data_IF_870595110807
#
_entry.id   IF_870595110807
#
_cell.length_a   1.000
_cell.length_b   1.000
_cell.length_c   1.000
_cell.angle_alpha   90.00
_cell.angle_beta   90.00
_cell.angle_gamma   90.00
#
_symmetry.space_group_name_H-M   'P 1'
#
loop_
_entity.id
_entity.type
_entity.pdbx_description
1 polymer ?
#
# COMPACT_ATOMS: atom_id res chain seq x y z
N UNK A 1 29.08 -56.50 45.47
CA UNK A 1 28.82 -55.27 44.80
C UNK A 1 28.06 -55.27 43.96
N UNK A 2 26.59 -54.60 43.32
CA UNK A 2 25.91 -53.99 41.95
C UNK A 2 25.02 -52.55 42.64
N UNK A 3 25.85 -51.49 42.35
CA UNK A 3 25.11 -50.42 42.24
C UNK A 3 24.37 -49.76 42.32
N UNK A 4 23.01 -49.68 42.85
CA UNK A 4 21.67 -48.73 42.19
C UNK A 4 21.62 -47.54 41.70
N UNK A 5 22.24 -47.14 41.02
CA UNK A 5 22.14 -45.62 40.24
C UNK A 5 20.84 -45.43 40.27
N UNK A 6 20.40 -44.17 40.48
CA UNK A 6 19.13 -43.52 40.59
C UNK A 6 19.43 -42.46 39.93
N UNK A 7 19.03 -42.64 38.89
CA UNK A 7 18.53 -41.36 37.79
C UNK A 7 17.35 -40.66 37.75
N UNK A 8 17.79 -39.11 38.41
CA UNK A 8 16.91 -37.98 38.75
C UNK A 8 16.70 -37.62 37.16
N UNK A 9 15.55 -38.23 36.81
CA UNK A 9 15.00 -36.97 35.39
C UNK A 9 14.17 -35.66 35.76
N UNK A 10 15.46 -34.56 35.64
CA UNK A 10 14.70 -33.67 35.30
C UNK A 10 14.38 -32.90 33.93
N UNK A 11 13.04 -32.92 34.26
CA UNK A 11 11.94 -32.23 33.30
C UNK A 11 12.71 -31.06 32.74
N UNK A 12 13.34 -30.52 32.31
CA UNK A 12 13.30 -29.37 31.60
C UNK A 12 11.99 -28.38 30.70
N UNK A 13 11.46 -28.11 31.89
CA UNK A 13 10.21 -27.38 30.66
C UNK A 13 10.56 -26.09 30.25
N UNK A 14 11.17 -25.83 29.15
CA UNK A 14 11.50 -24.83 28.22
C UNK A 14 10.17 -24.00 27.89
N UNK A 15 10.27 -22.86 28.58
CA UNK A 15 8.70 -21.91 27.61
C UNK A 15 8.56 -21.85 26.38
N UNK A 16 7.84 -22.81 25.65
CA UNK A 16 7.35 -22.38 24.35
C UNK A 16 7.02 -21.24 23.59
N UNK A 17 7.88 -20.74 23.23
CA UNK A 17 7.65 -19.11 22.74
C UNK A 17 6.68 -19.58 21.96
N UNK A 18 5.10 -18.89 22.62
CA UNK A 18 4.01 -19.48 21.50
C UNK A 18 4.30 -18.22 20.34
N UNK A 19 4.50 -18.86 19.11
CA UNK A 19 4.35 -18.34 17.54
C UNK A 19 2.80 -17.52 18.00
N UNK A 20 2.96 -16.11 18.05
CA UNK A 20 1.49 -15.71 17.67
C UNK A 20 1.27 -15.75 16.74
N UNK A 21 0.10 -16.55 16.34
CA UNK A 21 -0.68 -16.28 15.13
C UNK A 21 -0.36 -15.19 14.62
N UNK A 22 0.54 -14.74 13.52
CA UNK A 22 0.68 -13.15 13.38
C UNK A 22 -0.83 -13.43 12.29
N UNK A 23 -1.67 -12.56 12.02
CA UNK A 23 -3.02 -12.54 11.57
C UNK A 23 -2.66 -11.52 10.06
N UNK A 24 -2.51 -12.25 9.49
CA UNK A 24 -1.99 -11.85 8.17
C UNK A 24 -3.62 -11.02 7.23
N UNK A 25 -2.83 -9.71 7.08
CA UNK A 25 -3.62 -8.68 6.34
C UNK A 25 -3.35 -8.65 5.11
N UNK A 26 -2.58 -9.07 4.27
CA UNK A 26 -2.31 -8.81 3.09
C UNK A 26 -3.40 -9.57 1.90
N UNK A 27 -2.70 -8.57 0.73
CA UNK A 27 -4.16 -8.82 -0.14
C UNK A 27 -3.06 -8.75 -1.49
N UNK A 28 -3.92 -8.60 -2.56
CA UNK A 28 -3.44 -9.20 -3.83
C UNK A 28 -2.20 -7.94 -4.67
N UNK A 29 -2.58 -7.16 -3.92
CA UNK A 29 -1.69 -5.69 -4.31
C UNK A 29 -0.65 -5.04 -2.92
N UNK A 30 -0.82 -5.60 -2.08
CA UNK A 30 0.13 -5.01 -0.57
C UNK A 30 0.28 -6.19 0.27
N UNK A 31 1.35 -5.99 1.23
CA UNK A 31 0.98 -6.74 2.51
C UNK A 31 1.24 -6.03 3.59
N UNK A 32 0.65 -5.80 4.66
CA UNK A 32 0.75 -5.25 6.02
C UNK A 32 1.57 -5.37 6.87
N UNK A 33 2.57 -4.53 7.58
CA UNK A 33 3.29 -4.82 8.66
C UNK A 33 2.85 -3.69 9.87
N UNK A 34 2.32 -4.57 10.50
CA UNK A 34 3.07 -3.38 12.21
C UNK A 34 4.14 -2.95 12.67
N UNK A 35 4.26 -1.67 12.71
CA UNK A 35 5.25 -1.06 12.77
C UNK A 35 5.29 -0.60 14.35
N UNK A 36 3.92 -0.61 15.06
CA UNK A 36 4.31 -0.22 16.48
C UNK A 36 2.88 -0.82 16.67
N UNK A 37 1.85 -0.28 18.21
CA UNK A 37 0.58 -0.29 18.52
C UNK A 37 -0.15 1.27 17.53
N UNK A 38 -0.93 0.86 16.56
CA UNK A 38 -1.80 1.63 15.91
C UNK A 38 -0.94 1.96 14.84
N UNK A 39 0.12 1.88 14.55
CA UNK A 39 0.97 2.13 12.80
C UNK A 39 1.37 0.89 12.18
N UNK A 40 0.40 1.11 10.83
CA UNK A 40 1.07 -0.04 9.78
C UNK A 40 1.83 0.49 8.40
N UNK A 41 2.84 -0.07 8.29
CA UNK A 41 3.15 0.27 6.57
C UNK A 41 2.62 -1.05 5.84
N UNK A 42 1.80 -0.13 4.77
CA UNK A 42 0.74 -0.99 3.28
C UNK A 42 2.12 -1.11 2.29
N UNK A 43 3.02 -2.17 2.44
CA UNK A 43 4.16 -2.40 1.43
C UNK A 43 3.60 -3.40 -0.35
N UNK A 44 3.78 -2.50 -1.20
CA UNK A 44 3.44 -3.03 -2.29
C UNK A 44 3.65 -4.13 -2.72
N UNK A 45 3.51 -5.11 -3.37
CA UNK A 45 4.01 -6.83 -3.79
C UNK A 45 3.78 -6.39 -5.40
N UNK A 46 5.37 -6.90 -6.13
CA UNK A 46 5.34 -7.26 -7.24
C UNK A 46 4.41 -7.83 -7.82
N UNK A 47 4.44 -7.33 -9.10
CA UNK A 47 2.72 -8.00 -9.82
C UNK A 47 1.45 -7.57 -9.47
N UNK A 48 1.74 -6.74 -8.24
CA UNK A 48 0.24 -6.00 -7.82
C UNK A 48 0.16 -4.49 -8.56
N UNK A 49 -1.19 -4.24 -8.14
CA UNK A 49 -1.35 -2.86 -9.24
C UNK A 49 -1.48 -1.61 -8.03
N UNK A 50 -0.70 -1.86 -6.63
CA UNK A 50 -0.37 -0.75 -5.86
C UNK A 50 0.94 0.57 -6.06
N UNK A 51 1.63 -0.63 -6.52
CA UNK A 51 2.94 0.17 -7.05
C UNK A 51 3.82 0.84 -5.99
N UNK A 52 3.09 1.95 -5.13
CA UNK A 52 3.41 2.76 -4.05
C UNK A 52 3.55 2.23 -3.09
N UNK A 53 4.10 2.28 -1.58
CA UNK A 53 3.63 2.07 -0.39
C UNK A 53 2.36 3.26 -0.26
N UNK A 54 1.68 2.52 0.95
CA UNK A 54 1.06 3.81 1.82
C UNK A 54 1.57 3.29 3.58
N UNK A 55 0.44 3.90 4.17
CA UNK A 55 0.93 3.91 5.78
C UNK A 55 -0.40 4.17 6.33
N UNK A 56 -0.72 3.59 7.59
CA UNK A 56 -1.97 3.44 8.46
C UNK A 56 -1.54 3.93 9.86
N UNK A 57 -2.12 4.97 10.18
CA UNK A 57 -1.94 5.55 12.12
C UNK A 57 -3.37 5.84 12.43
N UNK A 58 -3.86 4.49 13.39
CA UNK A 58 -4.98 5.20 13.70
C UNK A 58 -4.36 4.98 15.55
N UNK A 59 -5.44 6.18 15.65
CA UNK A 59 -5.29 6.36 17.53
C UNK A 59 -6.27 6.19 18.56
N UNK A 60 -7.29 5.06 18.23
CA UNK A 60 -8.63 4.62 18.76
C UNK A 60 -10.12 5.06 18.47
N UNK A 61 -9.48 6.77 17.91
CA UNK A 61 -10.77 7.60 17.30
C UNK A 61 -10.87 7.63 16.00
N UNK A 62 -9.85 7.79 14.96
CA UNK A 62 -9.46 7.80 13.93
C UNK A 62 -8.37 7.14 13.05
N UNK A 63 -8.62 7.02 12.07
CA UNK A 63 -7.55 6.17 11.11
C UNK A 63 -7.18 7.63 10.13
N UNK A 64 -5.84 7.88 10.19
CA UNK A 64 -5.24 8.51 9.04
C UNK A 64 -4.55 7.40 8.20
N UNK A 65 -4.41 7.89 6.50
CA UNK A 65 -4.19 6.95 5.88
C UNK A 65 -2.95 7.98 4.96
N UNK A 66 -1.70 7.27 4.67
CA UNK A 66 -0.68 8.21 4.47
C UNK A 66 -0.30 7.40 3.02
N UNK A 67 -0.77 7.99 1.54
CA UNK A 67 -0.88 8.11 0.32
C UNK A 67 -1.80 6.68 0.56
N UNK A 68 -2.11 6.64 -1.76
CA UNK A 68 -3.64 5.93 -1.57
C UNK A 68 -3.71 5.40 -2.74
N UNK A 69 -2.37 4.49 -3.07
CA UNK A 69 -1.77 3.82 -4.37
C UNK A 69 -2.04 4.31 -5.84
N UNK A 70 -1.35 3.34 -6.71
CA UNK A 70 -2.26 3.75 -8.39
C UNK A 70 -3.31 3.39 -8.53
N UNK A 71 -4.02 2.18 -7.85
CA UNK A 71 -4.97 2.12 -8.92
C UNK A 71 -6.43 2.10 -7.62
N UNK A 72 -7.29 2.64 -8.06
CA UNK A 72 -8.45 2.65 -7.52
C UNK A 72 -8.89 0.94 -6.69
N UNK A 73 -8.75 -0.07 -6.82
CA UNK A 73 -8.88 -0.81 -6.38
C UNK A 73 -7.98 -1.89 -5.39
N UNK A 74 -6.65 -1.60 -5.63
CA UNK A 74 -5.66 -1.00 -4.15
C UNK A 74 -6.41 -0.33 -2.95
N UNK A 75 -6.47 0.70 -3.38
CA UNK A 75 -7.34 1.51 -2.51
C UNK A 75 -8.44 1.19 -1.92
N UNK A 76 -9.32 0.74 -2.67
CA UNK A 76 -9.95 -0.26 -1.64
C UNK A 76 -10.49 -1.43 -1.10
N UNK A 77 -9.20 -2.26 -1.55
CA UNK A 77 -8.18 -3.43 -0.63
C UNK A 77 -7.78 -2.76 0.65
N UNK A 78 -7.35 -1.66 0.53
CA UNK A 78 -6.71 -0.42 1.88
C UNK A 78 -7.39 -0.24 2.75
N UNK A 79 -8.68 0.09 2.22
CA UNK A 79 -10.17 0.86 3.24
C UNK A 79 -10.77 -0.78 3.77
N UNK A 80 -11.03 -1.87 2.76
CA UNK A 80 -11.31 -2.80 3.60
C UNK A 80 -10.17 -3.66 4.34
N UNK A 81 -8.87 -3.33 4.35
CA UNK A 81 -7.83 -3.88 5.03
C UNK A 81 -7.99 -3.03 6.84
N UNK A 82 -8.39 -1.49 6.81
CA UNK A 82 -9.14 -1.09 7.95
C UNK A 82 -9.71 -1.34 8.69
N UNK A 83 -11.16 -1.96 7.78
CA UNK A 83 -12.58 -2.26 8.45
C UNK A 83 -12.10 -3.70 9.01
N UNK A 84 -10.79 -4.77 8.24
CA UNK A 84 -11.01 -5.67 8.62
C UNK A 84 -10.01 -6.15 10.37
N UNK A 85 -9.39 -5.30 10.39
CA UNK A 85 -8.63 -4.67 11.02
C UNK A 85 -9.11 -4.00 12.60
N UNK A 86 -10.70 -3.72 11.90
CA UNK A 86 -11.76 -2.93 12.99
C UNK A 86 -10.46 -1.27 13.78
N UNK A 87 -10.37 -0.76 12.77
CA UNK A 87 -9.63 0.09 13.81
C UNK A 87 -10.43 1.26 13.77
N UNK A 88 -9.94 2.62 13.85
CA UNK A 88 -11.21 3.90 13.73
C UNK A 88 -11.62 3.75 12.36
N UNK A 89 -12.75 5.00 12.63
CA UNK A 89 -13.46 5.23 10.94
C UNK A 89 -11.70 6.23 10.79
N UNK A 90 -11.76 6.23 9.10
CA UNK A 90 -10.74 6.84 8.66
C UNK A 90 -11.35 8.22 8.47
N UNK A 91 -10.63 9.26 8.63
CA UNK A 91 -11.07 10.89 8.84
C UNK A 91 -10.15 11.49 7.78
N UNK A 92 -9.07 10.95 8.24
CA UNK A 92 -7.94 11.80 7.14
C UNK A 92 -7.17 10.93 5.79
N UNK A 93 -6.80 11.59 4.60
CA UNK A 93 -6.12 10.88 3.97
C UNK A 93 -4.87 12.00 4.22
N UNK A 94 -3.61 11.76 3.68
CA UNK A 94 -2.23 12.42 3.44
C UNK A 94 -1.47 12.04 2.17
N UNK A 95 -1.47 12.95 1.38
CA UNK A 95 -0.43 13.08 0.02
C UNK A 95 0.61 13.25 0.36
N UNK A 96 1.50 12.81 0.31
CA UNK A 96 3.09 12.95 0.17
C UNK A 96 3.83 14.08 -1.22
N UNK A 97 3.12 13.12 -1.63
CA UNK A 97 3.44 14.18 -3.00
C UNK A 97 2.33 14.29 -4.74
N UNK A 98 2.81 14.71 -5.92
CA UNK A 98 1.48 14.93 -6.71
C UNK A 98 1.70 13.39 -7.49
N UNK A 99 2.73 12.14 -7.34
CA UNK A 99 2.64 11.21 -8.02
C UNK A 99 1.84 10.07 -8.02
N UNK A 100 1.72 9.52 -9.30
CA UNK A 100 0.60 8.81 -9.35
C UNK A 100 0.10 7.71 -8.85
N UNK A 101 1.03 7.19 -8.02
CA UNK A 101 0.58 5.67 -6.95
C UNK A 101 0.58 6.40 -5.29
N UNK A 102 0.93 7.82 -5.56
CA UNK A 102 0.22 8.14 -3.94
C UNK A 102 -1.08 8.65 -4.10
N UNK A 103 -1.34 9.31 -5.12
CA UNK A 103 -3.01 10.23 -5.49
C UNK A 103 -4.09 9.97 -6.03
N UNK A 104 -3.95 8.56 -6.95
CA UNK A 104 -5.32 7.67 -7.97
C UNK A 104 -5.83 7.15 -6.83
N UNK A 105 -5.78 6.97 -6.26
CA UNK A 105 -6.62 5.87 -5.25
C UNK A 105 -7.28 6.91 -3.88
N UNK A 106 -7.33 8.01 -4.18
CA UNK A 106 -8.00 9.01 -3.70
C UNK A 106 -9.53 9.17 -3.60
N UNK A 107 -9.64 8.79 -4.57
CA UNK A 107 -11.14 8.76 -5.65
C UNK A 107 -12.02 7.88 -4.56
N UNK A 108 -11.49 7.13 -3.96
CA UNK A 108 -12.39 5.74 -3.41
C UNK A 108 -12.98 5.89 -1.91
N UNK A 109 -12.05 7.64 -1.60
CA UNK A 109 -12.64 7.52 0.14
C UNK A 109 -14.04 8.39 -0.19
N UNK A 110 -14.36 7.97 0.91
CA UNK A 110 -15.76 9.08 0.76
C UNK A 110 -16.21 10.75 0.85
N UNK A 111 -16.71 11.41 0.56
CA UNK A 111 -16.31 12.92 0.53
C UNK A 111 -16.25 13.61 2.56
N UNK A 112 -16.58 12.72 3.30
CA UNK A 112 -16.64 13.24 4.75
C UNK A 112 -15.15 12.95 4.80
N UNK A 113 -14.43 12.53 4.26
CA UNK A 113 -12.81 11.84 4.32
C UNK A 113 -12.00 13.04 4.00
N UNK A 114 -11.59 13.26 5.02
CA UNK A 114 -10.27 14.85 4.26
C UNK A 114 -9.03 14.73 3.50
N UNK A 115 -8.97 15.03 3.00
CA UNK A 115 -7.49 14.92 2.08
C UNK A 115 -6.66 16.15 2.12
N UNK A 116 -5.31 15.84 2.91
CA UNK A 116 -4.40 17.10 3.21
C UNK A 116 -3.37 16.61 2.28
N UNK A 117 -2.94 17.54 1.85
CA UNK A 117 -1.18 18.03 1.32
C UNK A 117 -1.09 18.89 1.73
N UNK A 118 0.33 19.34 1.06
CA UNK A 118 0.47 21.26 0.38
C UNK A 118 -0.25 21.68 -0.34
N UNK A 119 -0.44 23.12 -0.40
CA UNK A 119 -1.03 23.34 -1.23
C UNK A 119 -0.13 23.17 -3.03
N UNK A 120 0.82 23.26 -2.49
CA UNK A 120 1.66 23.01 -3.95
C UNK A 120 1.25 21.57 -4.54
N UNK A 121 1.39 20.86 -3.76
CA UNK A 121 1.06 19.30 -4.33
C UNK A 121 -0.54 19.39 -4.93
N UNK A 122 -1.65 20.15 -3.97
CA UNK A 122 -2.60 19.84 -5.03
C UNK A 122 -2.71 20.82 -6.18
N UNK A 123 -2.02 21.81 -6.16
CA UNK A 123 -1.70 22.31 -7.62
C UNK A 123 -1.43 21.50 -8.57
N UNK A 124 -0.21 20.86 -8.33
CA UNK A 124 0.84 19.83 -9.38
C UNK A 124 0.05 19.04 -9.75
N UNK A 125 -1.18 18.14 -8.84
CA UNK A 125 -2.07 17.32 -9.10
C UNK A 125 -3.31 17.51 -9.90
N UNK A 126 -3.73 18.47 -10.04
CA UNK A 126 -4.54 19.75 -10.74
C UNK A 126 -3.83 19.88 -11.81
N UNK A 127 -3.19 20.13 -12.29
CA UNK A 127 -2.28 20.54 -13.40
C UNK A 127 -2.02 19.57 -14.72
N UNK A 128 -1.06 18.47 -13.54
CA UNK A 128 -0.34 17.15 -14.19
C UNK A 128 -1.14 15.85 -14.22
N UNK A 129 -1.87 15.98 -13.34
CA UNK A 129 -2.49 14.29 -13.38
C UNK A 129 -3.31 14.00 -14.49
N UNK A 130 -4.37 15.54 -15.51
CA UNK A 130 -4.88 15.26 -16.73
C UNK A 130 -4.16 15.46 -17.52
N UNK A 131 -2.92 15.76 -17.47
CA UNK A 131 -1.89 15.32 -19.00
C UNK A 131 -1.67 14.30 -18.65
N UNK A 132 -1.11 13.45 -18.01
CA UNK A 132 -0.51 12.27 -17.76
C UNK A 132 -1.69 11.09 -18.11
N UNK A 133 -2.70 11.39 -17.93
CA UNK A 133 -3.73 10.62 -18.51
C UNK A 133 -3.88 10.70 -19.50
N UNK A 134 -4.02 12.17 -20.21
CA UNK A 134 -3.97 12.31 -21.96
C UNK A 134 -3.07 11.21 -22.84
N UNK A 135 -2.02 11.56 -22.11
CA UNK A 135 -0.57 10.60 -22.87
C UNK A 135 -0.74 9.68 -22.34
N UNK A 136 -0.85 8.97 -21.33
CA UNK A 136 -1.03 7.21 -20.70
C UNK A 136 -1.67 6.85 -22.03
N UNK A 137 -3.00 7.35 -22.63
CA UNK A 137 -4.00 7.14 -23.44
C UNK A 137 -3.06 6.10 -24.36
N UNK A 138 -2.28 7.42 -24.93
CA UNK A 138 -1.48 6.85 -26.10
C UNK A 138 -0.15 6.13 -25.93
N UNK A 139 0.44 5.84 -25.09
CA UNK A 139 1.91 5.05 -24.97
C UNK A 139 1.76 4.08 -24.12
N UNK A 140 0.61 3.80 -22.85
CA UNK A 140 0.37 2.64 -21.92
C UNK A 140 -0.06 1.68 -22.29
N UNK A 141 -0.71 1.43 -22.97
CA UNK A 141 -0.80 0.13 -24.16
C UNK A 141 0.01 -0.62 -24.38
N UNK A 142 0.84 0.32 -25.24
CA UNK A 142 1.58 -0.84 -26.12
C UNK A 142 2.79 -0.80 -25.30
N UNK A 143 3.18 0.03 -23.94
CA UNK A 143 4.13 -0.90 -22.78
C UNK A 143 3.77 -2.02 -22.13
N UNK A 144 2.77 -1.81 -22.06
CA UNK A 144 2.22 -3.24 -21.41
C UNK A 144 2.26 -4.22 -22.07
N UNK A 145 1.68 -4.41 -23.35
CA UNK A 145 2.44 -5.14 -24.27
C UNK A 145 3.17 -5.68 -24.46
N UNK A 146 4.14 -4.82 -24.08
CA UNK A 146 5.50 -4.97 -24.35
C UNK A 146 6.53 -5.75 -22.82
N UNK A 147 5.96 -5.56 -21.88
CA UNK A 147 6.40 -5.75 -20.28
C UNK A 147 5.62 -7.14 -20.33
N UNK A 148 4.56 -7.61 -20.93
CA UNK A 148 3.80 -8.56 -20.73
C UNK A 148 4.11 -9.91 -21.72
N UNK A 149 4.45 -8.91 -23.02
CA UNK A 149 5.76 -10.15 -23.61
C UNK A 149 6.94 -10.72 -23.32
N UNK A 150 7.66 -9.85 -22.69
CA UNK A 150 9.24 -10.21 -21.48
C UNK A 150 8.51 -11.01 -20.67
N UNK A 151 7.37 -10.95 -19.71
CA UNK A 151 6.78 -11.54 -18.67
C UNK A 151 6.86 -13.29 -19.00
N UNK A 152 6.14 -13.20 -20.26
CA UNK A 152 5.58 -14.76 -20.82
C UNK A 152 7.07 -15.19 -21.98
N UNK A 153 8.25 -14.59 -21.66
CA UNK A 153 9.39 -15.24 -22.59
C UNK A 153 10.25 -15.16 -21.34
N UNK A 154 10.08 -15.19 -20.13
CA UNK A 154 11.20 -14.77 -18.86
C UNK A 154 11.82 -16.38 -18.94
N UNK A 155 12.59 -16.94 -18.81
CA UNK A 155 13.29 -18.46 -18.66
C UNK A 155 14.59 -18.02 -17.57
N UNK A 156 14.75 -17.35 -17.07
CA UNK A 156 15.56 -16.40 -15.98
C UNK A 156 15.72 -16.78 -14.36
N UNK A 157 16.56 -16.38 -13.49
CA UNK A 157 16.52 -16.38 -12.71
C UNK A 157 15.17 -15.38 -11.83
N UNK A 158 14.00 -15.32 -11.45
CA UNK A 158 13.31 -15.06 -11.04
C UNK A 158 13.85 -14.16 -9.49
N UNK A 159 15.06 -13.79 -9.14
CA UNK A 159 15.46 -13.51 -7.86
C UNK A 159 16.10 -12.26 -8.74
N UNK A 160 16.14 -12.22 -10.29
CA UNK A 160 16.88 -11.27 -10.89
C UNK A 160 16.58 -9.71 -10.67
N UNK A 161 16.98 -8.77 -10.81
CA UNK A 161 16.18 -7.34 -10.70
C UNK A 161 15.71 -7.13 -11.98
N UNK A 162 16.46 -8.06 -13.65
CA UNK A 162 15.70 -7.81 -14.47
C UNK A 162 14.12 -8.16 -14.38
N UNK A 163 14.19 -9.31 -13.65
CA UNK A 163 12.84 -9.72 -13.29
C UNK A 163 11.95 -9.41 -12.58
N UNK A 164 12.19 -8.62 -12.05
CA UNK A 164 11.31 -7.47 -10.71
C UNK A 164 11.35 -6.47 -11.08
N UNK A 165 11.87 -5.82 -12.62
CA UNK A 165 11.63 -4.61 -13.25
C UNK A 165 10.60 -5.32 -14.27
N UNK A 166 10.45 -6.04 -14.72
CA UNK A 166 9.41 -6.40 -15.51
C UNK A 166 7.97 -6.80 -14.72
N UNK A 167 8.20 -7.61 -13.72
CA UNK A 167 6.83 -7.41 -12.30
C UNK A 167 6.05 -6.77 -12.01
N UNK A 168 7.00 -5.29 -11.74
CA UNK A 168 6.94 -4.00 -11.54
C UNK A 168 6.22 -2.83 -12.47
N UNK A 169 6.56 -3.52 -13.64
CA UNK A 169 6.40 -2.21 -14.74
C UNK A 169 4.97 -2.98 -15.92
N UNK A 170 4.86 -4.48 -15.61
CA UNK A 170 3.59 -4.85 -16.39
C UNK A 170 2.48 -4.52 -15.94
N UNK A 171 2.45 -4.52 -14.37
CA UNK A 171 1.00 -3.77 -13.70
C UNK A 171 0.62 -2.66 -13.48
N UNK A 172 2.19 -1.83 -13.70
CA UNK A 172 2.22 -0.61 -13.55
C UNK A 172 1.79 0.11 -15.19
N UNK A 173 2.09 -0.14 -16.50
CA UNK A 173 1.64 -0.17 -17.63
C UNK A 173 0.13 -0.55 -18.16
N UNK A 174 -0.36 -1.65 -16.98
CA UNK A 174 -1.36 -2.18 -17.34
C UNK A 174 -2.62 -0.83 -16.92
N UNK A 175 -2.63 -0.59 -15.95
CA UNK A 175 -3.43 0.33 -14.81
C UNK A 175 -3.17 1.86 -15.82
N UNK A 176 -1.95 2.50 -15.97
CA UNK A 176 -1.90 3.23 -16.96
C UNK A 176 -2.21 3.42 -18.18
N UNK A 177 -2.73 1.85 -18.72
CA UNK A 177 -3.47 1.98 -19.87
C UNK A 177 -4.92 1.75 -20.05
N UNK A 178 -5.65 1.75 -18.55
CA UNK A 178 -7.36 2.22 -18.52
C UNK A 178 -6.64 3.14 -17.49
N UNK A 179 -6.21 4.20 -16.96
CA UNK A 179 -6.37 5.63 -16.37
C UNK A 179 -7.76 6.52 -16.65
N UNK A 180 -7.49 6.84 -18.01
CA UNK A 180 -8.58 7.26 -18.91
C UNK A 180 -10.11 6.77 -18.65
N UNK A 181 -10.15 5.62 -18.20
CA UNK A 181 -11.57 4.71 -18.28
C UNK A 181 -11.86 4.80 -16.58
N UNK A 182 -11.00 4.44 -15.81
CA UNK A 182 -10.86 4.05 -14.90
C UNK A 182 -10.75 5.45 -13.02
N UNK A 183 -9.79 6.41 -13.73
CA UNK A 183 -9.50 7.57 -12.74
C UNK A 183 -10.10 8.90 -13.11
N UNK A 184 -11.00 8.99 -11.58
CA UNK A 184 -11.31 9.91 -11.40
C UNK A 184 -10.86 10.78 -10.80
N UNK A 185 -9.66 11.87 -11.17
CA UNK A 185 -8.85 12.22 -9.74
C UNK A 185 -9.44 13.51 -8.67
N UNK A 186 -9.26 12.71 -7.64
CA UNK A 186 -9.89 13.70 -6.06
C UNK A 186 -8.22 14.24 -5.98
N UNK A 187 -8.33 15.38 -6.13
CA UNK A 187 -7.40 16.72 -5.63
C UNK A 187 -7.70 16.62 -4.02
N UNK A 188 -6.21 17.16 -3.12
CA UNK A 188 -6.62 17.59 -1.56
C UNK A 188 -7.50 18.28 -1.64
N UNK A 189 -8.09 18.37 -0.24
CA UNK A 189 -8.87 19.79 -0.01
C UNK A 189 -8.83 20.64 1.13
N UNK A 190 -7.94 19.76 1.84
CA UNK A 190 -7.17 20.00 2.81
C UNK A 190 -5.66 20.72 2.86
N UNK A 191 -5.23 22.07 2.72
CA UNK A 191 -3.84 22.42 2.72
C UNK A 191 -3.20 22.72 4.30
N UNK A 192 -1.70 22.31 4.40
CA UNK A 192 -0.97 22.32 5.53
C UNK A 192 0.48 23.24 4.90
N UNK A 193 0.89 24.36 5.77
CA UNK A 193 1.31 25.29 5.13
C UNK A 193 2.75 25.14 6.12
N UNK A 194 2.69 24.76 7.34
CA UNK A 194 3.65 24.17 8.45
C UNK A 194 3.40 22.98 8.90
N UNK A 195 3.25 22.89 10.41
CA UNK A 195 2.28 22.22 11.13
C UNK A 195 1.32 21.91 11.28
N UNK A 196 0.64 20.86 11.39
CA UNK A 196 -0.85 20.91 11.57
C UNK A 196 -0.88 19.32 12.51
N UNK A 197 -1.28 19.09 13.70
CA UNK A 197 -1.55 18.56 14.52
C UNK A 197 -2.99 18.06 14.03
N UNK A 198 -2.88 16.61 13.94
CA UNK A 198 -4.19 15.80 14.07
C UNK A 198 -4.66 15.39 15.58
N UNK A 199 -5.16 15.70 16.02
CA UNK A 199 -4.81 15.13 17.86
C UNK A 199 -6.07 13.74 17.78
N UNK A 200 -5.83 12.88 18.14
CA UNK A 200 -6.14 11.67 19.15
C UNK A 200 -6.11 12.60 20.29
N UNK A 201 -7.09 11.34 21.35
CA UNK A 201 -6.92 12.13 22.72
C UNK A 201 -5.81 13.01 23.41
#
# INVERSE_FOLDING_TARGET
>A
MKQRVLICLMAFLTPGCTETDKKDWSTANFSVTELADGVYACIHKPGGKAIGNSGIVDNGEATIVFDTFLSPDAAEELIRVVEQMKLSPIKYVINSHFDNDHVRGNQCFSSDVKILSTERTAELIREEEPKAIAEEKIYAKKLYEYYDSLDRAFTGDTASSGYMTIKMMKPYFEELSQSHLKIRTRVPDTYVKGEMSLDGP
#
